data_IF_164853220949
#
_entry.id   IF_164853220949
#
_cell.length_a   1.000
_cell.length_b   1.000
_cell.length_c   1.000
_cell.angle_alpha   90.00
_cell.angle_beta   90.00
_cell.angle_gamma   90.00
#
_symmetry.space_group_name_H-M   'P 1'
#
loop_
_entity.id
_entity.type
_entity.pdbx_description
1 polymer ?
#
# COMPACT_ATOMS: atom_id res chain seq x y z
N UNK A 1 7.65 -2.47 -4.81
CA UNK A 1 7.93 -0.73 -4.55
C UNK A 1 9.06 -0.05 -4.80
N UNK A 2 10.15 0.14 -4.63
CA UNK A 2 11.46 0.54 -5.16
C UNK A 2 11.58 0.40 -6.54
N UNK A 3 11.20 -0.84 -7.51
CA UNK A 3 10.99 -0.86 -8.71
C UNK A 3 9.64 0.30 -9.25
N UNK A 4 9.30 0.76 -8.48
CA UNK A 4 8.29 1.65 -9.08
C UNK A 4 8.18 3.04 -8.85
N UNK A 5 9.58 3.36 -8.26
CA UNK A 5 9.87 4.47 -7.65
C UNK A 5 11.15 4.50 -8.54
N UNK A 6 11.59 3.66 -8.93
CA UNK A 6 13.06 4.18 -9.94
C UNK A 6 12.26 4.28 -11.08
N UNK A 7 11.17 3.01 -11.85
CA UNK A 7 10.53 3.10 -12.79
C UNK A 7 10.17 4.68 -13.44
N UNK A 8 9.38 5.48 -12.44
CA UNK A 8 8.96 6.11 -12.71
C UNK A 8 9.60 7.61 -11.67
N UNK A 9 10.83 7.50 -11.57
CA UNK A 9 11.86 8.68 -11.10
C UNK A 9 11.22 9.07 -9.58
N UNK A 10 10.30 8.89 -9.27
CA UNK A 10 9.40 9.22 -7.91
C UNK A 10 10.39 10.29 -6.78
N UNK A 11 10.24 11.16 -6.87
CA UNK A 11 10.91 12.10 -5.76
C UNK A 11 10.54 11.56 -4.46
N UNK A 12 9.20 10.91 -3.86
CA UNK A 12 9.51 10.46 -2.83
C UNK A 12 8.30 9.27 -2.41
N UNK A 13 8.22 8.51 -1.97
CA UNK A 13 7.75 7.47 -1.43
C UNK A 13 6.98 7.60 0.00
N UNK A 14 5.55 7.74 0.42
CA UNK A 14 4.77 7.97 1.36
C UNK A 14 4.05 6.68 1.64
N UNK A 15 4.11 5.83 2.72
CA UNK A 15 3.72 5.10 3.19
C UNK A 15 2.57 5.58 4.02
N UNK A 16 1.19 5.04 3.85
CA UNK A 16 0.13 5.59 4.89
C UNK A 16 -0.64 4.20 5.53
N UNK A 17 -0.40 4.19 6.81
CA UNK A 17 -0.90 2.68 7.56
C UNK A 17 -1.99 3.70 7.81
N UNK A 18 -3.18 2.42 7.65
CA UNK A 18 -4.82 3.20 8.14
C UNK A 18 -4.61 2.82 9.64
N UNK A 19 -5.82 3.57 10.24
CA UNK A 19 -5.98 3.22 11.63
C UNK A 19 -6.93 2.24 11.56
N UNK A 20 -7.97 1.57 10.62
CA UNK A 20 -8.54 0.61 10.92
C UNK A 20 -9.09 -0.06 9.10
N UNK A 21 -8.27 -1.06 8.78
CA UNK A 21 -8.81 -1.53 7.10
C UNK A 21 -10.51 -1.72 7.19
N UNK A 22 -11.08 -0.65 6.36
CA UNK A 22 -12.61 -0.73 6.66
C UNK A 22 -13.19 -2.11 5.97
N UNK A 23 -12.35 -2.81 4.95
CA UNK A 23 -12.98 -4.27 4.57
C UNK A 23 -12.72 -5.68 5.47
N UNK A 24 -11.87 -5.35 6.42
CA UNK A 24 -11.54 -6.64 6.75
C UNK A 24 -12.26 -6.90 8.77
N UNK A 25 -13.08 -7.58 8.81
CA UNK A 25 -13.36 -8.62 10.22
C UNK A 25 -12.23 -8.35 11.26
N UNK A 26 -13.09 -8.10 12.16
CA UNK A 26 -12.26 -7.62 13.39
C UNK A 26 -10.92 -8.98 13.87
N UNK A 27 -10.19 -8.87 12.80
CA UNK A 27 -9.16 -9.82 12.87
C UNK A 27 -7.95 -9.04 13.82
N UNK A 28 -7.36 -9.59 14.59
CA UNK A 28 -6.68 -9.09 15.63
C UNK A 28 -5.12 -8.32 14.76
N UNK A 29 -5.54 -7.76 14.46
CA UNK A 29 -4.01 -6.49 13.87
C UNK A 29 -3.44 -6.19 14.69
N UNK A 30 -2.35 -5.64 14.82
CA UNK A 30 -1.68 -4.68 15.75
C UNK A 30 -1.89 -3.70 15.76
N UNK A 31 -1.69 -3.20 16.94
CA UNK A 31 -2.41 -1.89 17.40
C UNK A 31 -1.64 -0.45 16.26
N UNK A 32 -2.70 0.35 15.84
CA UNK A 32 -2.30 0.78 14.38
C UNK A 32 -0.87 1.73 14.56
N UNK A 33 -0.46 2.12 15.73
CA UNK A 33 0.89 2.53 16.02
C UNK A 33 1.93 2.04 16.69
N UNK A 34 1.99 0.86 16.34
CA UNK A 34 2.83 -0.04 16.34
C UNK A 34 2.93 -1.11 14.83
N UNK A 35 1.73 -0.64 14.02
CA UNK A 35 2.22 -0.90 12.87
C UNK A 35 2.51 0.31 11.99
N UNK A 36 2.40 1.68 12.45
CA UNK A 36 3.13 2.68 11.90
C UNK A 36 4.68 2.84 12.09
N UNK A 37 4.99 2.04 13.82
CA UNK A 37 6.39 1.93 14.11
C UNK A 37 6.96 1.11 13.45
N UNK A 38 6.15 -0.47 12.94
CA UNK A 38 6.86 -0.71 11.83
C UNK A 38 7.33 -0.71 10.24
N UNK A 39 6.28 0.12 10.33
CA UNK A 39 7.02 0.71 8.88
C UNK A 39 7.90 2.03 8.68
N UNK A 40 8.03 2.21 9.99
CA UNK A 40 9.26 3.19 9.92
C UNK A 40 10.32 2.78 10.63
N UNK A 41 10.43 1.38 11.09
CA UNK A 41 11.51 0.39 10.99
C UNK A 41 12.16 -0.39 9.82
N UNK A 42 11.14 -0.49 8.81
CA UNK A 42 11.30 -0.93 7.89
C UNK A 42 12.17 0.06 6.49
N UNK A 43 12.03 1.55 6.76
CA UNK A 43 12.01 2.41 5.66
C UNK A 43 13.27 3.08 6.56
N UNK A 44 14.17 2.27 7.82
CA UNK A 44 15.13 3.08 8.11
C UNK A 44 16.49 2.66 7.23
N UNK A 45 17.31 3.76 6.46
CA UNK A 45 17.85 3.68 5.59
C UNK A 45 17.60 3.79 4.32
N UNK A 46 16.35 4.11 4.01
CA UNK A 46 15.34 3.98 2.14
C UNK A 46 15.90 5.23 2.26
N UNK A 47 16.19 6.24 1.73
CA UNK A 47 16.39 7.13 0.68
C UNK A 47 14.89 7.44 0.29
N UNK A 48 14.36 8.63 0.38
CA UNK A 48 12.89 8.72 -0.46
C UNK A 48 11.61 7.96 -0.29
N UNK A 49 12.01 7.04 0.98
CA UNK A 49 11.05 6.76 1.62
C UNK A 49 10.50 7.46 3.05
N UNK A 50 9.31 7.21 3.24
CA UNK A 50 8.74 7.91 4.42
C UNK A 50 7.36 7.16 4.87
N UNK A 51 7.04 7.09 6.07
CA UNK A 51 5.43 7.23 6.58
C UNK A 51 5.17 8.27 6.72
N UNK A 52 3.52 8.34 6.93
CA UNK A 52 2.85 9.57 7.10
C UNK A 52 2.31 9.16 8.08
N UNK A 53 1.60 9.13 9.54
CA UNK A 53 0.73 9.17 10.44
C UNK A 53 -0.65 10.03 10.33
N UNK A 54 -0.93 10.62 9.04
CA UNK A 54 -2.15 11.24 8.60
C UNK A 54 -3.29 10.73 9.34
N UNK A 55 -3.41 9.54 8.38
CA UNK A 55 -4.71 8.75 8.53
C UNK A 55 -4.75 8.21 10.22
N UNK A 56 -3.73 7.96 10.91
CA UNK A 56 -4.06 7.38 12.41
C UNK A 56 -4.19 8.93 13.22
N UNK A 57 -4.19 10.07 12.98
CA UNK A 57 -5.00 11.26 13.45
C UNK A 57 -6.90 11.43 13.18
N UNK A 58 -6.99 10.60 12.31
CA UNK A 58 -8.23 11.11 11.55
C UNK A 58 -9.67 10.74 12.73
N UNK A 59 -9.13 9.49 13.72
CA UNK A 59 -10.09 9.03 14.97
C UNK A 59 -11.67 8.64 13.81
N UNK A 60 -11.32 8.38 12.71
CA UNK A 60 -12.39 7.42 11.81
C UNK A 60 -11.39 6.68 10.58
N UNK A 61 -12.22 6.06 10.17
CA UNK A 61 -11.68 5.37 8.70
C UNK A 61 -11.51 6.35 7.88
N UNK A 62 -10.49 5.91 7.50
CA UNK A 62 -9.71 7.11 6.33
C UNK A 62 -10.44 6.33 4.90
N UNK A 63 -10.76 7.63 3.74
CA UNK A 63 -10.87 7.38 2.91
C UNK A 63 -10.15 7.81 1.68
N UNK A 64 -9.46 7.23 1.20
CA UNK A 64 -8.30 7.47 -0.26
C UNK A 64 -8.32 8.78 -0.91
N UNK A 65 -9.72 9.01 -1.43
CA UNK A 65 -9.73 10.08 -1.85
C UNK A 65 -9.50 11.32 -1.12
N UNK A 66 -10.06 11.40 0.10
CA UNK A 66 -9.48 12.46 1.49
C UNK A 66 -8.34 12.70 1.63
N UNK A 67 -7.49 11.60 1.77
CA UNK A 67 -5.97 11.42 1.84
C UNK A 67 -5.44 11.79 0.79
N UNK A 68 -5.50 11.67 -0.40
CA UNK A 68 -5.24 12.19 -1.45
C UNK A 68 -5.71 13.97 -1.75
N UNK A 69 -6.58 14.33 -1.00
CA UNK A 69 -6.97 15.66 -1.09
C UNK A 69 -5.61 17.02 0.10
N UNK A 70 -6.12 15.95 1.05
CA UNK A 70 -4.97 16.24 1.94
C UNK A 70 -3.38 16.79 1.39
N UNK A 71 -3.12 15.33 0.61
CA UNK A 71 -1.79 15.90 0.33
C UNK A 71 -1.79 16.69 -1.16
N UNK A 72 -2.44 16.68 -2.11
CA UNK A 72 -2.83 17.73 -2.94
C UNK A 72 -2.88 19.10 -2.29
N UNK A 73 -3.30 19.24 -1.37
CA UNK A 73 -3.30 20.56 -0.48
C UNK A 73 -1.86 20.92 0.40
N UNK A 74 -1.24 20.25 0.54
CA UNK A 74 0.09 20.42 1.25
C UNK A 74 1.05 20.55 0.07
N UNK A 75 0.97 19.68 -0.85
CA UNK A 75 1.96 20.25 -2.19
C UNK A 75 1.39 20.44 -3.32
N UNK A 76 0.92 21.35 -3.61
CA UNK A 76 0.55 22.06 -4.93
C UNK A 76 1.05 22.16 -5.87
N UNK A 77 2.22 21.23 -5.45
CA UNK A 77 3.29 21.63 -6.96
C UNK A 77 3.58 20.14 -7.36
N UNK A 78 3.08 19.06 -6.66
CA UNK A 78 3.46 17.98 -6.99
C UNK A 78 2.58 16.52 -8.28
N UNK A 79 3.43 16.29 -8.83
CA UNK A 79 2.56 15.14 -9.23
C UNK A 79 2.16 14.10 -8.10
N UNK A 80 0.83 13.96 -7.61
CA UNK A 80 0.49 12.82 -6.84
C UNK A 80 0.23 11.21 -7.99
N UNK A 81 1.45 10.17 -6.98
CA UNK A 81 0.81 8.67 -8.11
C UNK A 81 0.69 8.08 -6.93
N UNK A 82 -0.71 7.10 -7.41
CA UNK A 82 -1.20 6.75 -5.99
C UNK A 82 -0.73 4.68 -6.16
N UNK A 83 0.11 4.35 -5.56
CA UNK A 83 0.56 3.16 -5.94
C UNK A 83 -0.43 2.04 -4.84
N UNK A 84 -1.08 1.06 -6.07
CA UNK A 84 -2.13 0.15 -5.43
C UNK A 84 -1.70 -1.45 -5.75
N UNK A 85 -1.99 -2.48 -5.26
CA UNK A 85 -2.06 -3.91 -6.29
C UNK A 85 -2.66 -4.28 -7.28
N UNK A 86 -2.64 -5.42 -7.96
CA UNK A 86 -3.66 -5.53 -8.75
C UNK A 86 -5.29 -6.01 -8.32
N UNK A 87 -5.13 -6.60 -7.05
CA UNK A 87 -6.60 -6.75 -6.62
C UNK A 87 -6.96 -5.59 -5.87
N UNK A 88 -6.47 -4.48 -5.75
CA UNK A 88 -6.95 -3.25 -4.75
C UNK A 88 -7.61 -2.40 -6.29
N UNK A 89 -6.76 -2.49 -7.13
CA UNK A 89 -6.96 -2.12 -8.50
C UNK A 89 -8.10 -2.23 -9.57
N UNK A 90 -8.64 -3.97 -9.27
CA UNK A 90 -9.79 -4.06 -9.64
C UNK A 90 -10.80 -3.85 -9.24
N UNK A 91 -10.81 -3.66 -7.63
CA UNK A 91 -11.65 -3.14 -6.59
C UNK A 91 -12.18 -1.52 -6.74
N UNK A 92 -11.19 -0.91 -7.30
CA UNK A 92 -11.26 1.02 -7.23
C UNK A 92 -12.76 1.55 -7.54
N UNK A 93 -13.19 0.82 -8.31
CA UNK A 93 -15.04 1.57 -8.79
C UNK A 93 -15.56 1.09 -7.48
N UNK A 94 -15.53 0.61 -6.60
CA UNK A 94 -16.20 0.13 -5.28
C UNK A 94 -15.89 1.74 -4.05
N UNK A 95 -14.76 1.59 -4.16
CA UNK A 95 -14.15 3.38 -3.60
C UNK A 95 -14.96 4.03 -3.58
N UNK A 96 -14.56 5.36 -2.47
CA UNK A 96 -15.93 5.90 -1.99
C UNK A 96 -14.82 7.23 -2.70
N UNK A 97 -16.31 7.51 -4.06
CA UNK A 97 -15.70 9.01 -5.15
C UNK A 97 -14.58 8.50 -5.87
N UNK A 98 -14.41 7.02 -6.33
CA UNK A 98 -12.99 6.81 -7.06
C UNK A 98 -12.71 7.38 -8.19
N UNK A 99 -14.30 8.25 -8.80
CA UNK A 99 -13.78 8.89 -10.07
C UNK A 99 -13.01 10.43 -9.78
N UNK A 100 -13.21 10.73 -8.97
CA UNK A 100 -12.60 11.86 -8.02
C UNK A 100 -11.45 11.67 -7.68
N UNK A 101 -10.97 10.30 -7.42
CA UNK A 101 -9.66 10.03 -6.84
C UNK A 101 -8.88 9.83 -7.93
N UNK A 102 -9.33 8.99 -8.97
CA UNK A 102 -8.73 8.54 -10.47
C UNK A 102 -8.06 9.90 -11.00
N UNK A 103 -8.93 10.77 -10.82
CA UNK A 103 -9.06 12.31 -11.91
C UNK A 103 -7.70 13.30 -11.27
N UNK A 104 -7.06 12.80 -9.65
CA UNK A 104 -6.73 13.66 -8.91
C UNK A 104 -4.93 12.97 -8.88
N UNK A 105 -4.85 11.97 -9.90
CA UNK A 105 -3.82 11.14 -9.53
C UNK A 105 -3.17 10.68 -10.49
N UNK A 106 -1.53 10.04 -10.34
CA UNK A 106 -1.95 9.14 -11.74
C UNK A 106 -1.84 7.42 -10.90
N UNK A 107 -2.37 6.71 -11.66
CA UNK A 107 -2.41 5.13 -10.92
C UNK A 107 -1.25 4.56 -11.31
N UNK A 108 -0.36 3.67 -9.81
CA UNK A 108 0.51 2.95 -10.17
C UNK A 108 0.51 1.42 -9.64
N UNK A 109 0.14 0.31 -10.71
CA UNK A 109 -0.45 -0.71 -10.31
C UNK A 109 0.67 -1.92 -10.19
N UNK A 110 0.64 -2.47 -9.37
CA UNK A 110 1.46 -2.99 -8.76
C UNK A 110 1.04 -4.67 -9.33
N UNK A 111 1.35 -5.20 -10.15
CA UNK A 111 1.31 -6.66 -10.31
C UNK A 111 2.11 -7.84 -9.49
N UNK A 112 1.43 -8.57 -8.83
CA UNK A 112 2.28 -9.50 -8.09
C UNK A 112 2.35 -10.99 -9.00
N UNK A 113 3.03 -11.70 -8.98
CA UNK A 113 3.38 -13.29 -9.99
C UNK A 113 2.00 -13.84 -9.67
N UNK A 114 1.44 -14.56 -10.75
CA UNK A 114 0.10 -14.91 -10.69
C UNK A 114 -1.12 -14.31 -10.86
N UNK A 115 -1.02 -13.07 -11.50
CA UNK A 115 -1.72 -12.08 -11.63
C UNK A 115 -1.57 -11.84 -13.28
N UNK A 116 -2.58 -11.75 -13.68
CA UNK A 116 -2.61 -11.33 -15.68
C UNK A 116 -3.55 -10.27 -15.85
N UNK A 117 -2.54 -9.15 -15.94
CA UNK A 117 -3.18 -7.38 -16.24
C UNK A 117 -4.71 -7.59 -17.49
N UNK A 118 -4.59 -8.38 -18.19
CA UNK A 118 -5.69 -9.16 -19.71
C UNK A 118 -6.51 -9.40 -18.68
N UNK A 119 -6.79 -10.46 -17.53
CA UNK A 119 -7.59 -10.83 -16.90
C UNK A 119 -8.60 -9.85 -15.56
N UNK A 120 -7.87 -8.65 -15.96
CA UNK A 120 -8.14 -7.50 -14.73
C UNK A 120 -9.06 -6.21 -15.63
N UNK A 121 -7.84 -6.17 -16.89
CA UNK A 121 -9.07 -5.73 -17.94
C UNK A 121 -10.46 -5.72 -18.04
N UNK A 122 -10.73 -7.13 -18.11
CA UNK A 122 -12.41 -7.84 -18.89
C UNK A 122 -13.44 -7.30 -17.91
N UNK A 123 -13.03 -6.44 -16.69
CA UNK A 123 -14.03 -5.67 -15.72
C UNK A 123 -13.58 -4.75 -15.09
N UNK A 124 -12.91 -3.66 -15.78
CA UNK A 124 -12.29 -2.46 -15.54
C UNK A 124 -13.63 -1.68 -16.44
N UNK A 125 -14.76 -0.48 -15.55
CA UNK A 125 -15.32 0.39 -16.18
C UNK A 125 -14.40 1.53 -17.45
N UNK A 126 -15.33 1.83 -18.48
CA UNK A 126 -14.75 2.16 -19.41
C UNK A 126 -13.73 3.47 -19.13
N UNK A 127 -14.21 4.16 -18.19
CA UNK A 127 -13.17 5.43 -17.64
C UNK A 127 -11.98 4.76 -16.88
N UNK A 128 -11.96 3.24 -16.58
CA UNK A 128 -10.26 3.08 -16.10
C UNK A 128 -9.70 2.17 -17.40
N UNK A 129 -10.53 1.62 -18.31
CA UNK A 129 -9.65 1.61 -19.26
C UNK A 129 -9.42 2.70 -20.49
N UNK A 130 -10.14 3.77 -20.64
CA UNK A 130 -9.43 4.80 -20.91
C UNK A 130 -8.01 5.66 -20.61
N UNK A 131 -8.13 5.13 -19.07
CA UNK A 131 -6.86 5.80 -18.32
C UNK A 131 -5.92 5.05 -18.60
N UNK A 132 -6.17 3.61 -18.42
CA UNK A 132 -5.22 2.78 -18.89
C UNK A 132 -4.46 2.62 -20.40
N UNK A 133 -5.67 2.97 -21.60
CA UNK A 133 -4.86 3.35 -23.10
C UNK A 133 -4.22 4.75 -22.91
N UNK A 134 -4.37 5.96 -22.28
CA UNK A 134 -3.78 6.80 -22.39
C UNK A 134 -2.57 6.78 -21.74
N UNK A 135 -2.17 6.24 -20.49
CA UNK A 135 -0.58 6.00 -20.25
C UNK A 135 -1.06 6.58 -18.49
N UNK A 136 -2.28 7.06 -17.84
CA UNK A 136 -2.49 7.60 -17.01
C UNK A 136 -2.24 6.38 -15.47
N UNK A 137 -2.13 5.13 -16.19
CA UNK A 137 -2.16 4.03 -15.46
C UNK A 137 -0.93 2.91 -15.59
N UNK A 138 0.12 3.44 -14.91
CA UNK A 138 1.29 2.46 -15.15
C UNK A 138 1.05 1.19 -14.31
N UNK A 139 1.66 0.56 -15.46
CA UNK A 139 1.79 -1.18 -14.36
C UNK A 139 3.34 -1.33 -14.34
N UNK A 140 3.46 -1.62 -13.31
CA UNK A 140 4.88 -2.44 -12.36
C UNK A 140 4.93 -3.67 -12.16
N UNK A 141 5.88 -4.69 -12.49
CA UNK A 141 5.58 -6.06 -12.20
C UNK A 141 6.40 -6.47 -10.68
N UNK A 142 6.04 -6.78 -9.89
CA UNK A 142 6.69 -6.70 -8.68
C UNK A 142 7.34 -8.30 -8.38
N UNK A 143 8.40 -8.50 -8.42
CA UNK A 143 9.36 -9.78 -8.25
C UNK A 143 9.36 -9.95 -6.28
N UNK A 144 8.98 -9.18 -5.95
CA UNK A 144 9.18 -8.99 -4.18
C UNK A 144 8.59 -10.79 -4.16
N UNK A 145 9.66 -11.35 -3.30
CA UNK A 145 8.58 -12.93 -2.61
C UNK A 145 7.24 -12.58 -2.26
N UNK A 146 7.13 -13.84 -2.74
CA UNK A 146 5.33 -14.32 -2.58
C UNK A 146 5.56 -14.80 -1.67
N UNK A 147 5.20 -13.83 -0.21
CA UNK A 147 4.71 -13.99 0.53
C UNK A 147 3.61 -13.31 1.32
N UNK A 148 2.74 -14.48 2.11
CA UNK A 148 1.31 -13.19 1.54
C UNK A 148 1.54 -12.86 3.36
N UNK A 149 0.96 -11.83 3.57
CA UNK A 149 0.84 -11.54 5.26
C UNK A 149 0.42 -12.51 6.24
N UNK A 150 -0.69 -13.32 5.76
CA UNK A 150 -1.25 -13.56 6.67
C UNK A 150 -0.33 -15.10 6.62
N UNK A 151 0.66 -15.58 5.51
CA UNK A 151 1.20 -16.79 6.60
C UNK A 151 2.57 -16.14 7.08
N UNK A 152 2.76 -15.04 6.84
CA UNK A 152 3.63 -14.09 7.93
C UNK A 152 3.53 -14.25 9.05
N UNK A 153 1.98 -13.36 9.17
CA UNK A 153 1.75 -13.89 10.74
C UNK A 153 1.16 -14.98 11.27
N UNK A 154 1.03 -15.94 11.12
CA UNK A 154 0.90 -17.52 11.29
C UNK A 154 2.27 -18.38 11.70
N UNK A 155 2.78 -18.13 10.86
CA UNK A 155 4.49 -18.30 10.92
C UNK A 155 5.06 -17.74 12.49
N UNK A 156 4.38 -16.33 12.68
CA UNK A 156 5.07 -15.50 13.47
C UNK A 156 4.08 -15.98 15.17
N UNK A 157 2.50 -16.36 14.69
CA UNK A 157 1.72 -16.90 16.13
C UNK A 157 2.10 -18.41 16.57
N UNK A 158 3.20 -18.77 15.85
CA UNK A 158 3.90 -19.93 16.01
C UNK A 158 4.88 -20.13 16.82
N UNK A 159 5.56 -19.01 16.64
CA UNK A 159 6.46 -18.77 17.41
C UNK A 159 7.77 -19.49 16.57
N UNK A 160 7.68 -19.41 15.14
CA UNK A 160 8.22 -19.62 14.37
C UNK A 160 8.84 -19.00 13.56
N UNK A 161 10.61 -18.93 12.82
CA UNK A 161 11.16 -17.75 12.20
C UNK A 161 10.60 -17.75 10.98
N UNK A 162 10.13 -16.35 10.33
CA UNK A 162 9.74 -16.20 9.07
C UNK A 162 11.31 -16.14 8.30
N UNK A 163 10.65 -16.82 6.79
CA UNK A 163 11.71 -16.86 5.98
C UNK A 163 13.18 -15.90 5.80
N UNK A 164 13.87 -16.28 5.34
CA UNK A 164 15.20 -15.09 5.20
C UNK A 164 14.83 -13.72 4.47
N UNK A 165 14.78 -12.86 4.92
CA UNK A 165 14.22 -11.65 3.58
C UNK A 165 12.57 -11.42 4.16
N UNK A 166 12.18 -12.09 4.68
CA UNK A 166 10.74 -11.74 4.56
C UNK A 166 10.52 -10.56 6.03
N UNK A 167 11.29 -10.08 6.67
CA UNK A 167 11.07 -9.25 7.32
C UNK A 167 12.64 -8.17 7.37
N UNK A 168 12.53 -7.31 7.37
CA UNK A 168 13.54 -6.87 8.33
C UNK A 168 13.92 -7.09 9.76
N UNK A 169 14.95 -6.79 9.96
CA UNK A 169 15.60 -7.07 11.19
C UNK A 169 15.38 -6.32 12.73
N UNK A 170 14.92 -5.14 12.63
CA UNK A 170 14.50 -4.32 13.16
C UNK A 170 13.16 -4.53 13.48
N UNK A 171 12.49 -4.50 12.08
CA UNK A 171 10.74 -5.02 12.42
C UNK A 171 10.68 -6.12 13.09
N UNK A 172 11.26 -7.39 12.91
CA UNK A 172 11.19 -8.70 13.70
C UNK A 172 11.42 -8.58 15.49
N UNK A 173 12.64 -7.98 15.60
CA UNK A 173 12.85 -7.69 16.78
C UNK A 173 11.81 -6.48 17.67
N UNK A 174 11.18 -5.73 16.72
CA UNK A 174 10.56 -4.93 17.61
C UNK A 174 8.99 -5.96 17.85
N UNK A 175 8.79 -7.03 16.63
CA UNK A 175 7.50 -8.07 17.10
C UNK A 175 7.67 -8.38 18.03
N UNK A 176 8.99 -9.19 18.69
CA UNK A 176 9.21 -10.26 19.43
C UNK A 176 9.31 -9.14 20.92
N UNK A 177 9.66 -8.11 20.62
CA UNK A 177 9.88 -6.78 22.29
C UNK A 177 8.28 -7.17 22.49
N UNK A 178 7.16 -6.93 21.69
CA UNK A 178 6.11 -6.50 22.10
C UNK A 178 5.18 -7.32 21.71
N UNK A 179 5.23 -8.22 21.60
CA UNK A 179 4.31 -9.94 21.40
C UNK A 179 3.67 -9.56 20.89
N UNK A 180 4.13 -9.04 19.39
CA UNK A 180 2.58 -8.48 18.22
C UNK A 180 2.77 -10.07 17.54
N UNK A 181 1.15 -9.96 17.36
CA UNK A 181 0.90 -11.26 16.51
C UNK A 181 0.95 -12.91 17.11
N UNK A 182 0.88 -12.90 18.38
CA UNK A 182 1.16 -14.07 18.80
C UNK A 182 -0.10 -14.53 19.48
#
# INVERSE_FOLDING_TARGET
MRAAAESLALDRVVYLPTARPPHKPKREFAPALARFAMVELALLGEPGFAASGHELTLGRPAYTVETVEHFAAELPEADLHLLIGSDSFAELPTWKRWRELVAAVELVVLVRPGWEMEEIRGGLPPELEERLASGHVHVVSDESVDLSSTELRRTLAAGEEPPAGALEPLVLNYIRKYDLYR
#
